data_IF_854102644307
#
_entry.id   IF_854102644307
#
_cell.length_a   1.000
_cell.length_b   1.000
_cell.length_c   1.000
_cell.angle_alpha   90.00
_cell.angle_beta   90.00
_cell.angle_gamma   90.00
#
_symmetry.space_group_name_H-M   'P 1'
#
loop_
_entity.id
_entity.type
_entity.pdbx_description
1 polymer ?
#
# COMPACT_ATOMS: atom_id res chain seq x y z
N UNK A 1 17.13 15.65 -19.32
CA UNK A 1 17.44 16.81 -19.25
C UNK A 1 17.72 17.38 -18.05
N UNK A 2 18.39 18.62 -17.74
CA UNK A 2 18.16 19.22 -16.38
C UNK A 2 16.92 19.77 -16.45
N UNK A 3 16.34 19.52 -14.98
CA UNK A 3 14.75 20.28 -15.36
C UNK A 3 14.77 22.09 -15.05
N UNK A 4 14.31 22.55 -15.34
CA UNK A 4 14.24 24.20 -15.11
C UNK A 4 13.64 24.32 -13.70
N UNK A 5 14.23 25.58 -13.35
CA UNK A 5 13.32 26.01 -11.69
C UNK A 5 11.93 25.70 -11.91
N UNK A 6 11.15 26.23 -12.61
CA UNK A 6 9.66 26.15 -13.10
C UNK A 6 9.27 25.10 -12.73
N UNK A 7 9.78 24.24 -13.57
CA UNK A 7 9.89 22.33 -13.46
C UNK A 7 9.78 21.87 -12.22
N UNK A 8 11.12 22.16 -11.60
CA UNK A 8 10.95 21.91 -10.38
C UNK A 8 10.01 21.92 -9.26
N UNK A 9 9.84 23.66 -9.28
CA UNK A 9 8.91 23.93 -8.36
C UNK A 9 7.33 23.13 -8.57
N UNK A 10 7.06 23.08 -9.85
CA UNK A 10 5.70 22.75 -10.36
C UNK A 10 5.76 21.32 -9.86
N UNK A 11 6.83 20.32 -9.61
CA UNK A 11 6.82 19.12 -9.28
C UNK A 11 6.98 18.96 -7.83
N UNK A 12 7.18 19.89 -7.25
CA UNK A 12 6.56 20.01 -5.48
C UNK A 12 5.44 20.29 -5.31
N UNK A 13 4.45 21.11 -5.77
CA UNK A 13 3.58 22.03 -5.80
C UNK A 13 2.14 20.76 -6.10
N UNK A 14 2.57 20.24 -7.45
CA UNK A 14 1.76 19.34 -7.64
C UNK A 14 1.42 18.31 -6.87
N UNK A 15 2.98 17.89 -5.85
CA UNK A 15 2.52 16.93 -4.66
C UNK A 15 2.10 17.39 -3.60
N UNK A 16 1.51 18.01 -3.40
CA UNK A 16 0.82 18.86 -2.32
C UNK A 16 -0.69 18.35 -2.14
N UNK A 17 -1.52 18.59 -3.42
CA UNK A 17 -2.78 18.44 -3.74
C UNK A 17 -2.79 17.66 -4.81
N UNK A 18 -1.89 17.10 -5.80
CA UNK A 18 -2.56 16.70 -7.14
C UNK A 18 -2.94 17.71 -8.02
N UNK A 19 -3.06 18.61 -8.31
CA UNK A 19 -3.92 19.66 -8.35
C UNK A 19 -2.79 20.26 -9.74
N UNK A 20 -2.90 20.06 -10.79
CA UNK A 20 -1.77 20.13 -11.66
C UNK A 20 -1.97 21.45 -12.25
N UNK A 21 -3.62 22.55 -12.52
CA UNK A 21 -3.47 23.44 -12.72
C UNK A 21 -2.63 24.80 -11.49
N UNK A 22 -3.86 24.37 -10.07
CA UNK A 22 -3.08 25.12 -9.32
C UNK A 22 -1.19 24.54 -9.14
N UNK A 23 -0.67 23.93 -8.94
CA UNK A 23 0.82 23.50 -9.04
C UNK A 23 1.30 24.29 -9.89
N UNK A 24 0.98 24.72 -11.42
CA UNK A 24 1.70 25.66 -12.08
C UNK A 24 1.20 26.91 -11.80
N UNK A 25 0.25 27.41 -11.04
CA UNK A 25 -0.07 28.86 -10.91
C UNK A 25 1.07 29.13 -9.56
N UNK A 26 1.03 28.14 -8.59
CA UNK A 26 2.24 28.36 -7.44
C UNK A 26 3.72 28.14 -8.03
N UNK A 27 4.08 27.37 -9.32
CA UNK A 27 5.39 26.84 -9.53
C UNK A 27 5.60 28.92 -10.67
N UNK A 28 4.73 29.36 -10.53
CA UNK A 28 4.71 30.83 -11.15
C UNK A 28 4.86 30.93 -12.84
N UNK A 29 3.64 30.16 -12.83
CA UNK A 29 3.26 29.95 -14.88
C UNK A 29 2.10 30.98 -14.70
N UNK A 30 1.97 31.56 -15.62
CA UNK A 30 0.13 32.84 -15.86
C UNK A 30 -0.51 31.94 -15.73
N UNK A 31 -1.37 32.36 -14.86
CA UNK A 31 -2.68 31.72 -14.50
C UNK A 31 -3.65 31.84 -15.80
N UNK A 32 -4.08 32.43 -16.53
CA UNK A 32 -4.49 32.20 -17.94
C UNK A 32 -4.10 31.21 -18.71
N UNK A 33 -2.94 30.90 -18.55
CA UNK A 33 -2.70 29.39 -19.53
C UNK A 33 -2.10 28.25 -18.32
N UNK A 34 -2.39 28.13 -17.38
CA UNK A 34 -2.04 27.25 -16.02
C UNK A 34 -1.99 26.10 -16.48
N UNK A 35 -3.84 25.76 -16.98
CA UNK A 35 -4.07 24.37 -17.09
C UNK A 35 -3.41 24.15 -18.45
N UNK A 36 -3.06 24.67 -19.21
CA UNK A 36 -2.64 24.05 -20.48
C UNK A 36 -1.03 23.97 -20.39
N UNK A 37 -0.86 24.80 -19.60
CA UNK A 37 1.01 24.35 -19.14
C UNK A 37 1.31 22.88 -18.31
N UNK A 38 0.29 22.85 -17.06
CA UNK A 38 -0.18 21.86 -16.25
C UNK A 38 -0.03 21.00 -17.19
N UNK A 39 -0.63 20.53 -18.14
CA UNK A 39 -1.09 18.96 -19.01
C UNK A 39 -0.01 18.99 -19.96
N UNK A 40 0.92 19.99 -20.46
CA UNK A 40 2.62 19.52 -21.34
C UNK A 40 3.21 19.52 -20.14
N UNK A 41 3.37 20.04 -18.83
CA UNK A 41 4.13 19.37 -18.05
C UNK A 41 3.95 18.12 -17.67
N UNK A 42 2.93 17.72 -17.16
CA UNK A 42 2.76 16.34 -17.17
C UNK A 42 2.63 15.25 -18.20
N UNK A 43 2.85 15.96 -19.15
CA UNK A 43 3.27 14.84 -20.81
C UNK A 43 4.84 14.76 -20.48
N UNK A 44 5.85 15.33 -20.33
CA UNK A 44 7.41 15.47 -20.27
C UNK A 44 7.67 14.10 -19.30
N UNK A 45 8.48 13.10 -20.02
CA UNK A 45 9.01 12.12 -19.02
C UNK A 45 9.98 12.49 -17.97
N UNK A 46 10.69 13.77 -18.52
CA UNK A 46 11.50 14.77 -17.07
C UNK A 46 11.06 14.67 -15.93
N UNK A 47 9.66 15.36 -16.22
CA UNK A 47 8.83 15.78 -15.61
C UNK A 47 8.27 14.54 -14.54
N UNK A 48 7.60 13.55 -15.12
CA UNK A 48 6.86 12.46 -14.89
C UNK A 48 8.33 11.39 -13.97
N UNK A 49 9.05 11.60 -14.50
CA UNK A 49 10.56 10.51 -13.68
C UNK A 49 10.46 11.84 -12.19
N UNK A 50 11.03 12.94 -12.00
CA UNK A 50 10.99 13.67 -10.72
C UNK A 50 9.99 13.78 -9.90
N UNK A 51 8.84 13.51 -10.54
CA UNK A 51 7.36 13.93 -9.28
C UNK A 51 7.36 12.30 -8.92
N UNK A 52 7.79 10.77 -9.79
CA UNK A 52 7.99 9.48 -9.12
C UNK A 52 9.39 9.35 -8.02
N UNK A 53 10.50 10.35 -8.38
CA UNK A 53 11.21 10.40 -7.38
C UNK A 53 10.62 10.84 -5.89
N UNK A 54 10.29 12.41 -6.48
CA UNK A 54 10.09 13.20 -5.09
C UNK A 54 8.43 12.37 -4.45
N UNK A 55 8.22 11.26 -4.91
CA UNK A 55 6.45 10.75 -3.90
C UNK A 55 7.76 9.35 -3.39
N UNK A 56 8.64 8.95 -3.95
CA UNK A 56 9.64 7.99 -3.23
C UNK A 56 10.22 8.47 -2.25
N UNK A 57 10.73 9.18 -2.27
CA UNK A 57 11.23 10.28 -0.99
C UNK A 57 10.88 10.56 0.37
N UNK A 58 9.39 10.98 -0.59
CA UNK A 58 8.20 11.11 0.74
C UNK A 58 7.94 10.24 1.52
N UNK A 59 7.55 8.94 1.23
CA UNK A 59 7.20 7.95 1.41
C UNK A 59 8.32 7.07 2.58
N UNK A 60 9.55 7.59 2.00
CA UNK A 60 10.49 7.40 2.36
C UNK A 60 10.96 8.13 3.82
N UNK A 61 10.89 9.33 3.67
CA UNK A 61 10.72 10.04 4.73
C UNK A 61 9.38 9.82 5.68
N UNK A 62 8.24 9.65 5.43
CA UNK A 62 7.50 9.54 6.54
C UNK A 62 7.41 7.54 6.62
N UNK A 63 7.96 7.02 6.34
CA UNK A 63 8.46 5.69 6.35
C UNK A 63 6.93 4.64 6.17
N UNK A 64 6.19 5.61 5.62
CA UNK A 64 4.37 4.52 5.58
C UNK A 64 4.32 4.27 3.54
N UNK A 65 5.35 3.57 3.41
CA UNK A 65 5.44 2.68 2.03
C UNK A 65 4.82 1.30 1.79
N UNK A 66 4.67 0.73 0.92
CA UNK A 66 4.19 -0.73 0.30
C UNK A 66 4.79 -1.52 1.40
N UNK A 67 6.33 -1.36 1.46
CA UNK A 67 6.98 -2.26 2.50
C UNK A 67 6.52 -2.27 3.86
N UNK A 68 6.47 -1.17 4.34
CA UNK A 68 5.74 -0.95 5.77
C UNK A 68 4.32 -1.50 5.77
N UNK A 69 3.46 -1.50 4.96
CA UNK A 69 2.20 -2.11 4.73
C UNK A 69 2.23 -3.35 4.88
N UNK A 70 3.72 -4.29 4.00
CA UNK A 70 3.35 -5.73 4.25
C UNK A 70 4.12 -5.87 5.46
N UNK A 71 4.99 -5.34 5.61
CA UNK A 71 5.72 -5.90 7.20
C UNK A 71 4.74 -5.77 8.69
N UNK A 72 4.29 -5.36 8.11
CA UNK A 72 2.76 -4.74 9.10
C UNK A 72 1.89 -5.77 9.08
N UNK A 73 1.48 -6.11 7.82
CA UNK A 73 0.59 -7.36 7.80
C UNK A 73 1.42 -8.75 7.97
N UNK A 74 2.65 -9.33 7.92
CA UNK A 74 3.45 -10.31 8.25
C UNK A 74 3.85 -10.51 9.73
N UNK A 75 4.08 -8.75 10.58
CA UNK A 75 4.05 -9.04 11.92
C UNK A 75 2.59 -9.50 12.18
N UNK A 76 1.34 -9.10 11.56
CA UNK A 76 0.18 -10.23 12.09
C UNK A 76 0.00 -11.45 12.41
N UNK A 77 0.45 -11.95 10.70
CA UNK A 77 0.79 -13.35 10.18
C UNK A 77 1.43 -13.83 11.74
N UNK A 78 2.47 -14.01 11.77
CA UNK A 78 3.52 -14.58 13.13
C UNK A 78 3.06 -14.18 14.18
N UNK A 79 2.21 -13.88 14.82
CA UNK A 79 1.21 -13.63 15.95
C UNK A 79 1.35 -14.97 16.43
N UNK A 80 2.19 -15.26 17.74
CA UNK A 80 2.02 -16.66 18.32
C UNK A 80 1.14 -16.62 19.54
N UNK A 81 0.43 -17.13 19.85
CA UNK A 81 -0.24 -16.96 21.11
C UNK A 81 0.54 -17.31 22.47
N UNK A 82 1.57 -18.40 22.57
CA UNK A 82 2.82 -18.41 23.08
C UNK A 82 3.58 -16.98 23.71
N UNK A 83 3.66 -16.39 22.70
CA UNK A 83 4.27 -14.81 23.09
C UNK A 83 3.25 -14.22 24.41
N UNK A 84 1.88 -14.49 24.34
CA UNK A 84 1.31 -14.05 25.43
C UNK A 84 0.63 -15.00 26.43
N UNK A 85 0.89 -16.25 26.80
CA UNK A 85 0.84 -17.52 27.64
C UNK A 85 2.13 -17.30 28.72
N UNK A 86 1.81 -18.06 30.09
CA UNK A 86 2.70 -17.99 31.11
C UNK A 86 2.98 -19.41 30.75
N UNK A 87 4.27 -20.62 31.08
CA UNK A 87 4.05 -21.52 31.44
C UNK A 87 3.07 -22.43 31.85
N UNK A 88 2.35 -21.81 32.31
CA UNK A 88 1.23 -22.85 33.49
C UNK A 88 -0.51 -22.37 32.28
N UNK A 89 0.04 -21.79 30.59
CA UNK A 89 -1.37 -21.28 29.76
C UNK A 89 -2.21 -20.46 30.53
N UNK A 90 -1.73 -19.44 31.54
CA UNK A 90 -2.33 -18.37 32.03
C UNK A 90 -1.95 -16.80 30.89
N UNK A 91 -2.79 -16.25 31.35
CA UNK A 91 -2.47 -15.23 30.17
C UNK A 91 -1.36 -14.22 30.81
N UNK A 92 -0.03 -13.79 30.12
CA UNK A 92 1.21 -12.71 30.55
C UNK A 92 0.25 -11.10 31.33
N UNK A 93 0.60 -10.73 32.09
CA UNK A 93 0.31 -9.38 32.06
C UNK A 93 0.40 -8.31 30.89
N UNK A 94 -0.36 -7.43 30.49
CA UNK A 94 -0.63 -6.75 29.12
C UNK A 94 1.18 -5.49 29.32
N UNK A 95 1.43 -5.44 30.27
CA UNK A 95 2.41 -5.15 29.93
C UNK A 95 3.62 -5.67 29.27
N UNK A 96 3.79 -7.29 29.67
CA UNK A 96 4.70 -7.50 29.30
C UNK A 96 4.25 -8.64 28.02
N UNK A 97 2.78 -7.96 27.09
CA UNK A 97 3.17 -8.31 25.83
C UNK A 97 3.78 -7.79 24.76
N UNK A 98 4.30 -8.40 23.88
CA UNK A 98 4.76 -7.77 22.53
C UNK A 98 3.62 -6.75 22.12
N UNK A 99 4.56 -5.83 21.25
CA UNK A 99 3.69 -4.70 20.91
C UNK A 99 2.10 -4.74 19.85
N UNK A 100 2.80 -6.05 18.75
CA UNK A 100 2.26 -6.92 18.37
C UNK A 100 0.64 -7.35 18.28
N UNK A 101 0.81 -7.65 19.52
CA UNK A 101 -0.16 -8.02 20.34
C UNK A 101 -0.97 -6.83 20.90
N UNK A 102 -0.05 -6.04 21.59
CA UNK A 102 -1.08 -4.86 22.02
C UNK A 102 -2.08 -3.72 21.37
N UNK A 103 -1.40 -3.73 19.84
CA UNK A 103 -2.03 -2.94 18.57
C UNK A 103 -2.94 -3.46 17.62
N UNK A 104 -2.87 -4.91 17.70
CA UNK A 104 -3.40 -5.33 16.49
C UNK A 104 -4.66 -6.20 16.93
N UNK A 105 -4.84 -6.44 17.70
CA UNK A 105 -6.03 -7.88 18.63
C UNK A 105 -7.65 -6.95 17.86
N UNK A 106 -8.61 -7.47 18.00
CA UNK A 106 -9.76 -6.76 17.28
C UNK A 106 -10.78 -7.10 18.16
N UNK A 107 -9.83 -7.34 19.33
CA UNK A 107 -10.82 -6.86 20.69
C UNK A 107 -10.42 -7.79 21.97
N UNK A 108 -10.81 -7.14 23.42
CA UNK A 108 -10.10 -7.68 24.33
C UNK A 108 -11.53 -7.85 25.15
N UNK A 109 -12.53 -9.15 25.15
CA UNK A 109 -13.79 -8.67 26.63
C UNK A 109 -13.18 -8.94 27.88
N UNK A 110 -13.13 -8.17 28.68
CA UNK A 110 -13.14 -8.43 29.74
C UNK A 110 -14.22 -8.57 31.02
N UNK A 111 -14.21 -9.41 31.91
CA UNK A 111 -15.29 -10.08 32.69
C UNK A 111 -15.08 -10.56 33.78
N UNK A 112 -15.63 -9.54 34.76
CA UNK A 112 -15.46 -10.12 36.39
C UNK A 112 -16.79 -10.55 37.00
N UNK A 113 -16.84 -11.82 37.07
CA UNK A 113 -17.62 -12.63 37.48
C UNK A 113 -17.50 -12.50 39.18
N UNK A 114 -18.08 -11.89 39.83
CA UNK A 114 -18.26 -12.33 41.77
C UNK A 114 -18.97 -13.41 41.95
N UNK A 115 -18.40 -14.01 42.28
CA UNK A 115 -18.53 -15.54 43.18
C UNK A 115 -18.87 -14.65 44.82
N UNK A 116 -20.18 -15.16 45.34
CA UNK A 116 -20.36 -15.42 46.40
C UNK A 116 -19.15 -15.68 47.61
N UNK A 117 -18.42 -15.19 48.24
CA UNK A 117 -17.45 -15.44 49.07
C UNK A 117 -15.91 -14.47 48.76
N UNK A 118 -16.38 -13.32 47.86
CA UNK A 118 -14.84 -12.49 48.11
C UNK A 118 -13.71 -12.25 47.30
N UNK A 119 -13.86 -13.99 46.13
CA UNK A 119 -12.95 -14.04 45.51
C UNK A 119 -13.17 -13.52 43.85
N UNK A 120 -13.20 -12.18 43.15
CA UNK A 120 -13.53 -12.19 42.21
C UNK A 120 -12.79 -12.61 41.08
N UNK A 121 -13.55 -13.77 39.90
CA UNK A 121 -13.39 -14.18 38.94
C UNK A 121 -12.68 -13.58 37.88
N UNK A 122 -11.61 -12.80 37.36
CA UNK A 122 -11.57 -11.92 35.94
C UNK A 122 -11.21 -13.54 34.79
N UNK A 123 -12.53 -13.29 34.07
CA UNK A 123 -12.40 -14.08 32.93
C UNK A 123 -12.21 -12.93 31.34
N UNK A 124 -10.76 -13.32 30.99
CA UNK A 124 -10.30 -12.50 29.69
C UNK A 124 -10.51 -13.17 28.43
N UNK A 125 -11.11 -12.58 27.51
CA UNK A 125 -11.13 -13.39 26.23
C UNK A 125 -10.73 -12.21 25.15
N UNK A 126 -9.75 -13.07 24.32
CA UNK A 126 -9.15 -12.08 23.27
C UNK A 126 -9.94 -12.44 21.87
N UNK A 127 -10.10 -11.50 21.15
CA UNK A 127 -10.30 -12.15 19.73
C UNK A 127 -9.15 -11.20 19.00
N UNK A 128 -8.88 -12.62 17.99
CA UNK A 128 -7.54 -12.64 17.16
C UNK A 128 -8.18 -11.49 16.10
N UNK A 129 -7.14 -11.04 15.05
CA UNK A 129 -7.11 -10.52 14.08
C UNK A 129 -8.09 -11.59 13.03
N UNK A 130 -8.33 -11.34 11.98
CA UNK A 130 -9.02 -12.31 11.00
C UNK A 130 -7.46 -12.74 10.33
N UNK A 131 -7.06 -13.78 10.37
CA UNK A 131 -5.65 -14.36 9.70
C UNK A 131 -5.49 -14.91 8.42
N UNK A 132 -6.94 -15.18 7.99
CA UNK A 132 -7.25 -15.47 6.56
C UNK A 132 -7.16 -13.95 5.79
N UNK A 133 -7.63 -13.17 6.13
CA UNK A 133 -8.31 -11.89 5.87
C UNK A 133 -6.62 -11.27 5.50
N UNK A 134 -5.81 -11.22 6.48
CA UNK A 134 -4.47 -11.04 6.48
C UNK A 134 -3.68 -11.79 5.59
N UNK A 135 -3.82 -12.84 5.12
CA UNK A 135 -3.07 -13.74 3.85
C UNK A 135 -3.58 -12.98 2.87
N UNK A 136 -5.14 -12.72 2.60
CA UNK A 136 -5.43 -12.50 1.29
C UNK A 136 -4.98 -11.38 1.30
N UNK A 137 -4.40 -10.35 2.07
CA UNK A 137 -4.01 -8.80 1.67
C UNK A 137 -2.08 -8.74 1.05
N UNK A 138 -2.07 -9.39 2.47
CA UNK A 138 -0.31 -10.41 2.12
C UNK A 138 -0.44 -10.61 0.26
N UNK A 139 -0.98 -11.60 0.19
CA UNK A 139 -1.54 -11.98 -1.40
C UNK A 139 -1.67 -11.05 -2.75
N UNK A 140 -2.37 -10.08 -1.74
CA UNK A 140 -2.94 -8.99 -3.16
C UNK A 140 -2.05 -7.62 -2.98
N UNK A 141 -0.77 -7.92 -2.04
CA UNK A 141 -0.12 -6.32 -2.01
C UNK A 141 1.22 -6.40 -3.41
N UNK A 142 1.40 -5.12 -3.53
CA UNK A 142 1.75 -5.24 -4.92
C UNK A 142 3.05 -5.91 -5.52
N UNK A 143 3.90 -5.86 -4.15
CA UNK A 143 5.45 -6.95 -4.65
C UNK A 143 5.04 -8.30 -4.45
N UNK A 144 3.76 -9.20 -3.83
CA UNK A 144 3.70 -10.38 -3.83
C UNK A 144 2.75 -10.82 -4.79
N UNK A 145 1.64 -10.04 -4.87
CA UNK A 145 0.74 -10.30 -6.28
C UNK A 145 0.48 -11.92 -6.60
N UNK A 146 -0.13 -12.45 -5.61
CA UNK A 146 0.31 -14.13 -5.37
C UNK A 146 -1.26 -14.41 -5.99
N UNK A 147 -1.82 -13.58 -6.05
CA UNK A 147 -3.57 -14.38 -6.68
C UNK A 147 -3.60 -13.35 -7.92
N UNK A 148 -2.48 -13.10 -9.03
CA UNK A 148 -2.73 -12.27 -9.96
C UNK A 148 -2.92 -12.90 -11.37
N UNK A 149 -3.98 -13.26 -11.52
CA UNK A 149 -4.37 -14.16 -12.94
C UNK A 149 -3.49 -14.13 -13.85
N UNK A 150 -2.71 -15.27 -14.22
CA UNK A 150 -1.66 -15.34 -15.14
C UNK A 150 -2.82 -15.26 -16.75
N UNK A 151 -2.68 -14.01 -17.46
CA UNK A 151 -3.55 -13.42 -18.70
C UNK A 151 -2.57 -14.07 -19.60
N UNK A 152 -2.61 -15.39 -19.72
CA UNK A 152 -2.22 -15.89 -21.14
C UNK A 152 -2.19 -15.58 -22.33
N UNK A 153 -1.39 -14.47 -22.80
CA UNK A 153 -1.06 -13.88 -23.86
C UNK A 153 -0.96 -14.35 -24.70
N UNK A 154 -1.85 -15.24 -25.84
CA UNK A 154 -1.32 -16.01 -26.69
C UNK A 154 -1.30 -14.85 -27.70
N UNK A 155 -0.59 -14.78 -28.40
CA UNK A 155 -0.35 -13.88 -29.41
C UNK A 155 -0.55 -15.16 -30.76
N UNK A 156 -1.79 -15.12 -31.05
CA UNK A 156 -2.09 -15.74 -32.26
C UNK A 156 -1.55 -14.95 -33.08
N UNK A 157 0.20 -15.45 -33.93
CA UNK A 157 0.46 -15.37 -34.78
C UNK A 157 0.09 -15.51 -36.13
N UNK A 158 -0.95 -16.47 -35.81
CA UNK A 158 -1.99 -16.53 -37.59
C UNK A 158 -2.47 -15.19 -37.37
N UNK A 159 -2.38 -14.25 -38.52
CA UNK A 159 -2.19 -13.24 -38.97
C UNK A 159 -1.45 -12.72 -39.98
N UNK A 160 0.11 -12.79 -40.26
CA UNK A 160 0.64 -12.36 -41.03
C UNK A 160 1.06 -12.96 -41.94
N UNK A 161 1.03 -14.63 -42.28
CA UNK A 161 1.68 -15.52 -43.17
C UNK A 161 -0.21 -15.17 -43.90
N UNK A 162 -1.43 -15.46 -43.55
CA UNK A 162 -2.23 -15.90 -43.89
C UNK A 162 -2.66 -14.16 -44.75
N UNK A 163 -2.56 -13.26 -44.19
CA UNK A 163 -2.40 -11.77 -45.21
C UNK A 163 -1.79 -11.97 -46.58
N UNK A 164 -0.22 -12.25 -45.96
CA UNK A 164 0.62 -12.10 -47.29
C UNK A 164 0.43 -13.29 -48.38
N UNK A 165 -0.31 -14.34 -48.10
CA UNK A 165 -1.04 -15.73 -49.04
C UNK A 165 -2.07 -15.01 -49.75
N UNK A 166 -3.12 -14.07 -48.94
CA UNK A 166 -4.01 -13.49 -49.46
C UNK A 166 -3.42 -12.30 -50.33
N UNK A 167 -2.57 -12.03 -50.21
CA UNK A 167 -2.21 -10.70 -51.42
C UNK A 167 -1.35 -10.84 -52.32
N UNK A 168 -0.85 -12.79 -52.55
CA UNK A 168 0.10 -12.86 -53.70
C UNK A 168 -0.65 -13.67 -54.04
N UNK A 169 -2.27 -13.78 -53.88
CA UNK A 169 -2.97 -15.03 -54.57
C UNK A 169 -3.87 -13.90 -55.91
N UNK A 170 -3.93 -12.44 -55.56
CA UNK A 170 -4.48 -11.52 -56.08
C UNK A 170 -3.32 -10.80 -57.07
N UNK A 171 -2.80 -11.81 -57.65
CA UNK A 171 -1.68 -10.54 -58.72
C UNK A 171 -1.93 -11.76 -59.86
#
# INVERSE_FOLDING_TARGET
MALTDKQEMFCREYLIDLNATQAAIRAGYSAKTANRTASENLSKPDIQSRIAELKVQRNDLVGINATYVLNRLVEIDQMDVLDILTSTGELKPVSQWPKVWRTTLSGLDVVEMSAEGNTAALLKKIKWPDKVKNLELIGKHIDVQAFREQVKTEHVVDSISDLMDSLSQGA
#
